data_IF_389489855812
#
_entry.id   IF_389489855812
#
_cell.length_a   1.000
_cell.length_b   1.000
_cell.length_c   1.000
_cell.angle_alpha   90.00
_cell.angle_beta   90.00
_cell.angle_gamma   90.00
#
_symmetry.space_group_name_H-M   'P 1'
#
loop_
_entity.id
_entity.type
_entity.pdbx_description
1 polymer ?
#
# COMPACT_ATOMS: atom_id res chain seq x y z
N UNK A 1 -3.75 2.97 6.11
CA UNK A 1 -4.97 1.99 6.10
C UNK A 1 -4.47 0.50 5.16
N UNK A 2 -5.10 -0.17 5.58
CA UNK A 2 -4.98 -1.37 4.40
C UNK A 2 -5.07 -1.47 2.72
N UNK A 3 -6.14 -1.08 2.45
CA UNK A 3 -6.33 -0.15 1.09
C UNK A 3 -5.49 0.79 0.45
N UNK A 4 -4.31 0.71 -0.31
CA UNK A 4 -4.02 2.21 -0.47
C UNK A 4 -5.10 2.98 -0.68
N UNK A 5 -6.00 2.84 -1.64
CA UNK A 5 -6.75 3.71 -2.28
C UNK A 5 -7.79 4.66 -1.12
N UNK A 6 -7.99 3.90 -0.42
CA UNK A 6 -8.68 4.36 0.52
C UNK A 6 -7.81 5.76 1.14
N UNK A 7 -6.68 5.31 1.39
CA UNK A 7 -5.41 6.17 1.91
C UNK A 7 -5.21 7.28 1.43
N UNK A 8 -5.00 7.13 -0.22
CA UNK A 8 -5.22 8.27 -1.24
C UNK A 8 -6.68 9.14 -1.01
N UNK A 9 -7.13 8.54 -1.44
CA UNK A 9 -8.56 9.25 -1.03
C UNK A 9 -8.71 10.33 0.16
N UNK A 10 -8.52 9.93 1.61
CA UNK A 10 -7.74 10.92 2.55
C UNK A 10 -7.15 11.90 2.24
N UNK A 11 -5.76 11.63 1.33
CA UNK A 11 -4.76 12.11 1.02
C UNK A 11 -5.32 13.40 0.54
N UNK A 12 -6.11 13.01 -0.73
CA UNK A 12 -6.49 14.11 -1.85
C UNK A 12 -7.39 15.12 -1.54
N UNK A 13 -8.22 14.59 -0.36
CA UNK A 13 -9.52 15.73 0.61
C UNK A 13 -8.48 16.86 1.12
N UNK A 14 -6.99 16.23 1.85
CA UNK A 14 -5.88 17.33 2.15
C UNK A 14 -5.55 18.62 1.35
N UNK A 15 -4.76 17.47 0.13
CA UNK A 15 -4.59 18.17 -1.29
C UNK A 15 -5.72 18.94 -1.96
N UNK A 16 -5.85 20.02 -2.04
CA UNK A 16 -7.32 20.57 -2.11
C UNK A 16 -7.06 21.75 -3.18
N UNK A 17 -7.57 22.25 -4.30
CA UNK A 17 -7.19 23.84 -4.99
C UNK A 17 -7.38 24.56 -3.81
N UNK A 18 -6.67 25.60 -3.67
CA UNK A 18 -6.59 26.82 -3.37
C UNK A 18 -6.13 26.41 -2.03
N UNK A 19 -5.38 25.41 -1.28
CA UNK A 19 -4.64 25.24 -0.56
C UNK A 19 -3.45 26.17 -0.43
N UNK A 20 -3.17 26.88 0.40
CA UNK A 20 -1.97 27.73 0.27
C UNK A 20 -1.03 27.00 1.47
N UNK A 21 -0.89 26.03 2.19
CA UNK A 21 0.18 25.26 3.41
C UNK A 21 0.23 24.17 2.92
N UNK A 22 1.89 23.88 2.68
CA UNK A 22 2.09 22.68 2.51
C UNK A 22 1.61 21.25 3.32
N UNK A 23 0.84 20.38 2.71
CA UNK A 23 0.19 19.55 3.56
C UNK A 23 1.61 18.33 3.78
N UNK A 24 1.35 17.38 4.84
CA UNK A 24 1.90 16.72 5.28
C UNK A 24 0.86 15.38 5.17
N UNK A 25 1.83 13.90 4.56
CA UNK A 25 1.04 12.81 5.06
C UNK A 25 2.05 11.97 5.71
N UNK A 26 1.68 12.00 7.05
CA UNK A 26 2.69 11.02 8.11
C UNK A 26 1.99 9.69 7.91
N UNK A 27 2.31 8.36 8.14
CA UNK A 27 2.00 7.37 8.23
C UNK A 27 2.85 6.72 9.35
N UNK A 28 2.12 6.29 10.51
CA UNK A 28 3.01 5.64 11.37
C UNK A 28 2.82 4.29 11.71
N UNK A 29 3.98 3.31 11.92
CA UNK A 29 4.17 1.76 11.58
C UNK A 29 5.22 1.88 12.73
N UNK A 30 4.18 0.95 13.72
CA UNK A 30 4.97 0.13 14.66
C UNK A 30 6.14 -1.24 14.02
N UNK A 31 7.38 -0.37 14.50
CA UNK A 31 8.39 -1.85 14.23
C UNK A 31 8.39 -2.87 15.18
N UNK A 32 8.75 -4.01 14.14
CA UNK A 32 8.20 -5.60 14.54
C UNK A 32 7.26 -5.98 14.89
N UNK A 33 6.03 -5.54 13.61
CA UNK A 33 4.57 -5.71 13.83
C UNK A 33 4.00 -5.78 12.66
N UNK A 34 3.25 -6.55 12.40
CA UNK A 34 2.71 -6.98 11.01
C UNK A 34 2.45 -5.46 9.74
N UNK A 35 2.24 -4.98 10.77
CA UNK A 35 2.26 -3.70 9.63
C UNK A 35 3.36 -3.13 8.71
N UNK A 36 4.83 -3.68 9.00
CA UNK A 36 5.93 -3.52 8.54
C UNK A 36 5.71 -4.36 7.09
N UNK A 37 5.65 -5.61 7.55
CA UNK A 37 5.44 -6.97 6.46
C UNK A 37 4.06 -6.97 5.37
N UNK A 38 2.94 -6.00 5.84
CA UNK A 38 2.15 -5.59 5.23
C UNK A 38 2.53 -4.51 4.15
N UNK A 39 3.10 -3.20 4.71
CA UNK A 39 4.10 -2.76 3.93
C UNK A 39 4.55 -3.12 2.76
N UNK A 40 5.67 -3.89 3.47
CA UNK A 40 6.48 -4.50 2.06
C UNK A 40 5.61 -5.78 1.30
N UNK A 41 4.71 -5.86 1.50
CA UNK A 41 3.61 -6.93 0.78
C UNK A 41 2.91 -5.89 -0.32
N UNK A 42 2.60 -4.79 0.09
CA UNK A 42 2.12 -3.89 -0.38
C UNK A 42 2.82 -3.40 -1.91
N UNK A 43 4.24 -2.99 -1.24
CA UNK A 43 4.88 -2.36 -2.59
C UNK A 43 5.76 -3.58 -3.25
N UNK A 44 5.92 -4.86 -2.84
CA UNK A 44 5.90 -6.10 -3.82
C UNK A 44 4.94 -5.91 -4.84
N UNK A 45 3.70 -5.77 -4.23
CA UNK A 45 2.63 -5.62 -4.93
C UNK A 45 2.62 -4.68 -6.27
N UNK A 46 2.83 -3.71 -5.99
CA UNK A 46 3.14 -2.90 -7.06
C UNK A 46 3.87 -2.27 -7.63
N UNK A 47 5.24 -3.05 -7.06
CA UNK A 47 6.39 -3.12 -8.26
C UNK A 47 6.05 -4.35 -9.29
N UNK A 48 5.26 -5.65 -8.64
CA UNK A 48 5.12 -6.78 -9.96
C UNK A 48 4.19 -5.81 -10.54
N UNK A 49 3.15 -5.24 -10.38
CA UNK A 49 2.22 -4.43 -11.18
C UNK A 49 2.87 -3.55 -12.53
N UNK A 50 3.44 -3.02 -12.03
CA UNK A 50 4.42 -2.16 -12.74
C UNK A 50 5.30 -2.49 -13.46
N UNK A 51 5.73 -3.63 -12.85
CA UNK A 51 6.42 -4.31 -14.15
C UNK A 51 5.91 -5.00 -15.11
N UNK A 52 4.51 -5.36 -14.80
CA UNK A 52 3.33 -6.14 -15.62
C UNK A 52 2.80 -4.81 -16.21
N UNK A 53 2.76 -3.57 -16.34
CA UNK A 53 1.85 -3.33 -17.07
C UNK A 53 2.51 -2.91 -18.16
N UNK A 54 3.87 -2.87 -18.36
CA UNK A 54 4.27 -3.85 -20.03
C UNK A 54 4.11 -4.65 -20.57
N UNK A 55 2.88 -5.70 -19.96
CA UNK A 55 2.41 -6.90 -20.46
C UNK A 55 0.99 -7.20 -19.71
N UNK A 56 0.44 -6.79 -20.63
CA UNK A 56 -1.25 -6.77 -20.19
C UNK A 56 -1.67 -7.13 -18.53
N UNK A 57 -3.11 -6.61 -18.89
CA UNK A 57 -3.80 -6.13 -17.68
C UNK A 57 -4.23 -6.90 -16.61
N UNK A 58 -4.06 -8.24 -16.38
CA UNK A 58 -5.12 -9.19 -15.67
C UNK A 58 -4.19 -10.11 -14.79
N UNK A 59 -2.88 -9.24 -13.73
CA UNK A 59 -2.34 -9.97 -12.86
C UNK A 59 -2.64 -9.71 -11.40
N UNK A 60 -3.77 -9.64 -10.87
CA UNK A 60 -4.61 -9.86 -9.74
C UNK A 60 -3.74 -11.34 -8.74
N UNK A 61 -2.84 -11.33 -8.57
CA UNK A 61 -2.20 -12.67 -8.14
C UNK A 61 -3.15 -12.56 -6.29
N UNK A 62 -4.15 -13.76 -6.52
CA UNK A 62 -4.67 -13.91 -5.19
C UNK A 62 -3.81 -14.22 -3.94
N UNK A 63 -3.71 -13.46 -2.58
CA UNK A 63 -3.03 -14.10 -1.57
C UNK A 63 -2.88 -15.60 -1.05
N UNK A 64 -2.00 -16.06 -1.04
CA UNK A 64 -1.49 -17.53 -0.52
C UNK A 64 -2.14 -17.96 0.59
N UNK A 65 -1.82 -19.17 1.45
CA UNK A 65 -2.24 -19.77 2.86
C UNK A 65 -0.76 -18.85 3.25
N UNK A 66 0.44 -19.14 2.76
CA UNK A 66 1.56 -18.93 2.92
C UNK A 66 2.28 -17.52 3.08
N UNK A 67 1.40 -17.31 2.27
CA UNK A 67 1.77 -15.63 2.42
C UNK A 67 0.67 -14.65 3.79
N UNK A 68 -0.42 -15.58 4.12
CA UNK A 68 -0.80 -15.04 5.05
C UNK A 68 -0.64 -15.95 6.55
N UNK A 69 0.29 -16.71 6.73
CA UNK A 69 0.85 -17.31 7.58
C UNK A 69 2.31 -16.69 7.74
N UNK A 70 3.03 -15.92 6.75
CA UNK A 70 4.35 -15.34 6.95
C UNK A 70 3.90 -13.93 7.41
N UNK A 71 2.59 -13.46 7.23
CA UNK A 71 2.25 -11.96 7.70
C UNK A 71 1.70 -12.30 9.26
N UNK A 72 1.56 -13.55 9.93
CA UNK A 72 0.79 -13.73 10.91
C UNK A 72 1.92 -14.13 11.83
N UNK A 73 3.02 -14.38 11.69
CA UNK A 73 4.32 -14.97 12.43
C UNK A 73 4.98 -13.57 13.19
N UNK A 74 5.01 -13.38 14.11
CA UNK A 74 6.10 -12.36 14.20
C UNK A 74 7.40 -12.84 14.51
#
# INVERSE_FOLDING_TARGET
WWNPAVEDQATDRAHRIGQKRTVYNIKLITRNSIEEKVLALQEKKRTMIDATLQVRKDLMGQLTWEDIKELLTI
#
